data_IF_359981855029
#
_entry.id   IF_359981855029
#
_cell.length_a   1.000
_cell.length_b   1.000
_cell.length_c   1.000
_cell.angle_alpha   90.00
_cell.angle_beta   90.00
_cell.angle_gamma   90.00
#
_symmetry.space_group_name_H-M   'P 1'
#
loop_
_entity.id
_entity.type
_entity.pdbx_description
1 polymer ?
#
# COMPACT_ATOMS: atom_id res chain seq x y z
N UNK A 1 -6.11 -55.71 55.68
CA UNK A 1 -6.05 -55.05 54.22
C UNK A 1 -6.71 -53.89 53.60
N UNK A 2 -5.95 -52.93 54.30
CA UNK A 2 -6.75 -52.01 54.07
C UNK A 2 -6.41 -51.23 52.40
N UNK A 3 -7.70 -51.08 51.58
CA UNK A 3 -6.96 -50.24 50.18
C UNK A 3 -7.62 -48.69 50.35
N UNK A 4 -5.85 -48.19 50.31
CA UNK A 4 -6.34 -47.18 50.09
C UNK A 4 -6.85 -46.24 48.45
N UNK A 5 -7.87 -45.27 48.32
CA UNK A 5 -8.26 -45.27 47.33
C UNK A 5 -7.59 -43.76 46.81
N UNK A 6 -6.12 -43.59 45.79
CA UNK A 6 -6.01 -42.27 44.93
C UNK A 6 -6.79 -42.19 44.76
N UNK A 7 -7.44 -40.85 44.84
CA UNK A 7 -8.23 -39.79 43.76
C UNK A 7 -7.12 -38.88 42.96
N UNK A 8 -6.84 -39.18 41.40
CA UNK A 8 -6.55 -38.45 40.72
C UNK A 8 -7.53 -37.30 40.24
N UNK A 9 -7.24 -36.32 40.90
CA UNK A 9 -8.12 -34.71 40.31
C UNK A 9 -6.94 -34.23 39.34
N UNK A 10 -7.75 -34.27 37.67
CA UNK A 10 -7.25 -33.92 36.61
C UNK A 10 -7.90 -32.29 36.86
N UNK A 11 -6.75 -31.48 36.94
CA UNK A 11 -6.99 -29.87 36.40
C UNK A 11 -6.66 -29.98 35.13
N UNK A 12 -8.12 -29.75 34.63
CA UNK A 12 -8.23 -29.19 33.35
C UNK A 12 -7.65 -27.61 33.13
N UNK A 13 -6.82 -27.41 32.92
CA UNK A 13 -5.94 -26.37 32.04
C UNK A 13 -6.57 -25.53 30.94
N UNK A 14 -7.87 -24.74 31.07
CA UNK A 14 -8.66 -24.14 30.16
C UNK A 14 -7.67 -22.89 29.22
N UNK A 15 -7.04 -22.96 28.52
CA UNK A 15 -6.09 -21.83 28.06
C UNK A 15 -7.07 -20.98 27.37
N UNK A 16 -6.99 -19.46 27.42
CA UNK A 16 -8.13 -18.97 26.54
C UNK A 16 -7.06 -18.90 25.62
N UNK A 17 -8.04 -19.25 24.50
CA UNK A 17 -7.97 -18.76 22.82
C UNK A 17 -7.76 -17.28 22.52
N UNK A 18 -6.84 -16.71 23.00
CA UNK A 18 -6.68 -15.47 22.19
C UNK A 18 -7.34 -15.42 21.02
N UNK A 19 -8.68 -15.15 20.09
CA UNK A 19 -9.08 -14.92 18.91
C UNK A 19 -8.22 -13.52 18.49
N UNK A 20 -7.65 -14.30 17.51
CA UNK A 20 -6.15 -13.38 16.85
C UNK A 20 -7.29 -12.48 16.01
N UNK A 21 -7.80 -11.00 15.95
CA UNK A 21 -8.77 -10.20 15.68
C UNK A 21 -7.55 -10.43 13.96
N UNK A 22 -8.37 -11.05 12.92
CA UNK A 22 -8.19 -10.95 11.84
C UNK A 22 -8.13 -9.46 11.20
N UNK A 23 -7.02 -8.61 11.20
CA UNK A 23 -6.96 -8.01 10.45
C UNK A 23 -7.68 -7.55 9.04
N UNK A 24 -8.34 -6.57 9.09
CA UNK A 24 -9.41 -6.33 7.29
C UNK A 24 -8.38 -6.24 6.89
N UNK A 25 -8.58 -7.29 5.42
CA UNK A 25 -7.34 -7.45 4.60
C UNK A 25 -8.15 -6.50 3.15
N UNK A 26 -8.53 -5.74 3.21
CA UNK A 26 -9.35 -4.70 2.35
C UNK A 26 -9.68 -3.38 3.02
N UNK A 27 -8.97 -2.81 2.76
CA UNK A 27 -9.22 -1.06 2.77
C UNK A 27 -10.20 0.00 1.86
N UNK A 28 -11.20 0.71 1.85
CA UNK A 28 -11.34 1.65 1.47
C UNK A 28 -10.84 2.88 1.23
N UNK A 29 -9.50 3.56 0.13
CA UNK A 29 -9.12 4.68 0.85
C UNK A 29 -9.58 5.61 1.04
N UNK A 30 -11.26 6.10 0.44
CA UNK A 30 -12.21 6.57 0.36
C UNK A 30 -12.63 7.03 1.49
N UNK A 31 -12.31 5.92 2.49
CA UNK A 31 -13.33 6.23 3.58
C UNK A 31 -12.37 6.48 4.69
N UNK A 32 -11.08 6.52 4.20
CA UNK A 32 -9.71 7.03 5.40
C UNK A 32 -10.30 8.54 5.89
N UNK A 33 -10.09 8.83 6.86
CA UNK A 33 -10.26 9.90 7.71
C UNK A 33 -9.22 10.86 8.10
N UNK A 34 -8.59 11.96 7.81
CA UNK A 34 -7.41 12.50 8.17
C UNK A 34 -6.81 12.11 9.56
N UNK A 35 -8.06 12.20 10.55
CA UNK A 35 -7.66 11.83 11.50
C UNK A 35 -6.88 10.26 11.79
N UNK A 36 -7.63 9.65 11.25
CA UNK A 36 -7.13 8.16 10.97
C UNK A 36 -5.54 8.05 9.87
N UNK A 37 -5.09 9.16 9.38
CA UNK A 37 -4.20 9.14 8.21
C UNK A 37 -2.96 9.93 9.20
N UNK A 38 -3.59 10.60 10.02
CA UNK A 38 -2.73 11.13 10.28
C UNK A 38 -2.22 10.48 12.14
N UNK A 39 -2.38 9.66 12.46
CA UNK A 39 -2.18 8.72 13.50
C UNK A 39 -2.02 7.29 13.26
N UNK A 40 -1.57 6.91 11.86
CA UNK A 40 -1.03 5.74 10.96
C UNK A 40 0.87 6.30 11.89
N UNK A 41 1.36 5.00 11.93
CA UNK A 41 2.71 4.89 11.70
C UNK A 41 3.32 4.83 10.61
N UNK A 42 4.54 5.49 10.34
CA UNK A 42 5.47 5.53 9.71
C UNK A 42 5.65 5.08 8.41
N UNK A 43 5.67 4.10 8.68
CA UNK A 43 5.71 2.95 7.53
C UNK A 43 4.31 2.13 6.59
N UNK A 44 3.13 2.01 7.23
CA UNK A 44 2.12 2.30 6.67
C UNK A 44 1.62 3.52 5.84
N UNK A 45 1.66 4.62 7.04
CA UNK A 45 1.45 5.94 6.55
C UNK A 45 2.17 6.20 4.99
N UNK A 46 3.58 6.01 5.15
CA UNK A 46 4.41 5.87 3.42
C UNK A 46 3.79 4.94 2.08
N UNK A 47 3.58 3.81 2.43
CA UNK A 47 2.37 2.83 1.70
C UNK A 47 1.25 3.58 0.91
N UNK A 48 0.78 3.99 2.08
CA UNK A 48 -1.01 5.08 1.85
C UNK A 48 -0.59 5.99 1.14
N UNK A 49 0.62 6.55 1.30
CA UNK A 49 0.94 7.86 0.82
C UNK A 49 1.26 7.61 -1.00
N UNK A 50 2.08 6.64 -1.34
CA UNK A 50 2.79 6.32 -2.46
C UNK A 50 1.37 5.62 -3.33
N UNK A 51 0.75 4.62 -2.74
CA UNK A 51 -0.86 4.13 -3.33
C UNK A 51 -1.85 5.47 -4.24
N UNK A 52 -1.63 6.60 -2.71
CA UNK A 52 -2.72 7.93 -3.73
C UNK A 52 -1.61 8.81 -4.22
N UNK A 53 -0.11 8.51 -4.16
CA UNK A 53 0.35 9.56 -5.46
C UNK A 53 0.09 8.45 -6.87
N UNK A 54 0.11 7.08 -6.84
CA UNK A 54 -0.40 6.45 -8.12
C UNK A 54 -1.66 6.91 -8.37
N UNK A 55 -2.63 6.88 -7.54
CA UNK A 55 -4.03 7.17 -7.65
C UNK A 55 -4.21 8.56 -8.78
N UNK A 56 -3.38 9.67 -7.98
CA UNK A 56 -3.47 10.92 -8.52
C UNK A 56 -2.76 11.13 -9.95
N UNK A 57 -1.89 10.58 -10.03
CA UNK A 57 -0.95 10.90 -11.22
C UNK A 57 -1.52 9.75 -12.65
N UNK A 58 -2.47 8.80 -12.33
CA UNK A 58 -3.34 8.44 -13.14
C UNK A 58 -4.05 9.50 -13.72
N UNK A 59 -4.99 10.29 -12.51
CA UNK A 59 -6.24 11.00 -13.05
C UNK A 59 -5.59 12.43 -13.58
N UNK A 60 -3.94 12.78 -13.32
CA UNK A 60 -3.48 13.65 -13.89
C UNK A 60 -2.90 13.40 -14.99
N UNK A 61 -2.81 11.68 -15.56
CA UNK A 61 -2.22 11.54 -16.80
C UNK A 61 -0.91 11.32 -16.78
N UNK A 62 0.07 11.39 -15.34
CA UNK A 62 1.78 11.10 -15.32
C UNK A 62 1.95 9.96 -15.08
N UNK A 63 2.90 9.35 -15.79
CA UNK A 63 4.00 8.09 -14.95
C UNK A 63 5.02 8.56 -14.68
N UNK A 64 5.25 9.46 -14.71
CA UNK A 64 6.31 9.63 -13.22
C UNK A 64 6.08 10.61 -12.29
N UNK A 65 7.57 9.88 -11.39
CA UNK A 65 6.97 10.65 -9.93
C UNK A 65 8.69 11.79 -9.69
N UNK A 66 8.33 13.13 -9.50
CA UNK A 66 9.37 13.28 -8.70
C UNK A 66 9.42 13.25 -7.20
N UNK A 67 10.28 12.63 -6.36
CA UNK A 67 10.46 12.47 -5.02
C UNK A 67 10.52 13.91 -4.28
N UNK A 68 10.72 14.77 -4.68
CA UNK A 68 10.67 16.56 -4.02
C UNK A 68 9.42 16.65 -3.57
N UNK A 69 9.01 16.33 -5.00
CA UNK A 69 7.53 17.25 -4.96
C UNK A 69 6.33 15.75 -4.33
N UNK A 70 6.39 14.51 -4.34
CA UNK A 70 6.00 13.53 -3.38
C UNK A 70 6.12 14.20 -2.28
N UNK A 71 7.20 14.47 -1.23
CA UNK A 71 7.02 14.54 -0.09
C UNK A 71 6.42 15.65 -0.12
N UNK A 72 6.79 17.15 -0.74
CA UNK A 72 5.88 18.45 -0.40
C UNK A 72 4.54 17.98 -0.66
N UNK A 73 3.92 17.55 -1.27
CA UNK A 73 2.40 16.58 -1.52
C UNK A 73 2.24 15.80 -0.53
N UNK A 74 2.84 15.33 -0.64
CA UNK A 74 2.73 14.67 1.67
C UNK A 74 2.18 15.14 2.73
N UNK A 75 3.86 16.42 2.71
CA UNK A 75 3.42 17.54 3.33
C UNK A 75 2.21 18.50 3.96
N UNK A 76 1.73 18.72 2.37
CA UNK A 76 0.25 19.78 2.33
C UNK A 76 -0.76 19.03 2.49
N UNK A 77 -0.97 17.75 2.30
CA UNK A 77 -2.06 17.09 2.39
C UNK A 77 -1.77 16.69 3.71
N UNK A 78 -1.04 16.82 4.75
CA UNK A 78 -0.88 16.51 6.10
C UNK A 78 -1.31 17.55 7.04
N UNK A 79 -0.72 18.77 6.35
CA UNK A 79 -0.88 20.06 7.00
C UNK A 79 -2.61 20.22 6.89
N UNK A 80 -2.98 20.18 5.51
CA UNK A 80 -4.31 20.13 5.29
C UNK A 80 -5.36 19.62 6.45
N UNK A 81 -4.69 17.97 6.54
CA UNK A 81 -5.58 17.19 6.97
C UNK A 81 -5.25 17.71 8.77
N UNK A 82 -4.98 18.22 9.26
CA UNK A 82 -4.79 18.83 10.77
C UNK A 82 -5.73 20.07 10.74
N UNK A 83 -5.77 20.45 9.74
CA UNK A 83 -6.75 21.52 10.19
C UNK A 83 -8.77 20.36 9.66
N UNK A 84 -8.65 19.37 9.06
CA UNK A 84 -9.89 19.00 8.76
C UNK A 84 -9.82 17.15 9.40
N UNK A 85 -9.77 17.45 9.88
CA UNK A 85 -9.62 15.41 10.77
C UNK A 85 -10.88 14.58 10.71
N UNK A 86 -12.26 15.42 10.03
CA UNK A 86 -12.83 14.21 9.77
C UNK A 86 -13.45 14.31 8.46
N UNK A 87 -12.44 15.03 7.58
CA UNK A 87 -12.81 15.09 6.07
C UNK A 87 -11.60 13.80 5.68
N UNK A 88 -12.21 13.07 4.45
CA UNK A 88 -11.64 12.18 3.65
C UNK A 88 -10.37 12.75 3.42
N UNK A 89 -9.28 11.65 3.57
CA UNK A 89 -7.58 11.99 3.22
C UNK A 89 -7.25 12.25 1.72
N UNK A 90 -8.96 11.40 0.64
CA UNK A 90 -8.75 11.90 -0.38
C UNK A 90 -9.19 13.08 -1.13
N UNK A 91 -10.07 13.76 -0.08
CA UNK A 91 -10.37 14.93 -0.43
C UNK A 91 -9.56 15.89 0.08
N UNK A 92 -8.46 15.92 0.91
CA UNK A 92 -7.33 16.48 0.93
C UNK A 92 -6.65 16.39 0.05
N UNK A 93 -6.11 14.71 -0.61
CA UNK A 93 -5.22 14.86 -1.51
C UNK A 93 -5.90 15.99 -2.89
N UNK A 94 -7.07 15.88 -3.00
CA UNK A 94 -7.73 17.07 -4.22
C UNK A 94 -7.39 18.47 -4.00
N UNK A 95 -7.33 19.11 -2.62
CA UNK A 95 -7.83 20.11 -2.02
C UNK A 95 -5.97 20.68 -2.04
N UNK A 96 -5.21 19.73 -2.05
CA UNK A 96 -3.89 20.45 -1.31
C UNK A 96 -3.28 20.06 -2.58
N UNK A 97 -2.99 19.10 -3.35
CA UNK A 97 -1.94 18.92 -4.35
C UNK A 97 -2.03 20.08 -5.49
N UNK A 98 -0.86 20.56 -5.75
CA UNK A 98 -1.35 21.67 -6.90
C UNK A 98 -0.29 20.37 -8.22
N UNK A 99 -1.15 20.64 -9.47
CA UNK A 99 -0.47 20.22 -10.68
C UNK A 99 0.42 20.75 -11.37
N UNK A 100 1.83 20.86 -10.66
CA UNK A 100 3.32 21.77 -11.03
C UNK A 100 3.78 20.95 -12.11
N UNK A 101 3.68 21.20 -12.82
CA UNK A 101 4.94 20.61 -14.25
C UNK A 101 6.40 20.55 -13.76
N UNK A 102 6.80 19.06 -13.72
CA UNK A 102 7.98 18.82 -13.12
C UNK A 102 8.96 18.68 -14.27
N UNK A 103 9.88 19.58 -14.51
CA UNK A 103 10.90 19.73 -15.27
C UNK A 103 12.23 18.06 -15.38
N UNK A 104 12.06 17.68 -14.37
CA UNK A 104 13.37 16.79 -14.41
C UNK A 104 12.56 15.65 -13.61
N UNK A 105 11.51 14.53 -13.94
CA UNK A 105 11.64 13.39 -13.64
C UNK A 105 12.41 12.24 -12.91
N UNK A 106 12.09 12.09 -11.61
CA UNK A 106 13.43 11.51 -11.31
C UNK A 106 12.77 9.96 -11.36
N UNK A 107 12.27 9.50 -11.17
CA UNK A 107 11.45 7.95 -11.95
C UNK A 107 10.36 7.89 -12.86
N UNK A 108 10.52 7.58 -14.11
CA UNK A 108 9.29 7.24 -15.08
C UNK A 108 9.11 5.54 -14.49
N UNK A 109 8.05 5.46 -14.65
CA UNK A 109 7.29 3.96 -14.22
C UNK A 109 6.94 3.31 -15.72
N UNK A 110 7.08 3.58 -16.79
CA UNK A 110 6.85 3.49 -18.08
C UNK A 110 8.32 2.31 -18.57
N UNK A 111 9.86 2.70 -18.27
CA UNK A 111 10.85 2.68 -17.75
C UNK A 111 11.05 1.63 -17.06
N UNK A 112 10.56 1.25 -16.04
CA UNK A 112 11.09 0.73 -14.98
C UNK A 112 11.47 -0.37 -15.50
N UNK A 113 12.13 -1.28 -15.57
CA UNK A 113 12.04 -2.63 -16.34
C UNK A 113 11.99 -4.11 -14.72
N UNK A 114 12.02 -4.97 -14.98
CA UNK A 114 11.47 -6.11 -14.62
C UNK A 114 13.06 -6.27 -13.36
N UNK A 115 14.14 -5.92 -14.45
CA UNK A 115 15.78 -5.96 -13.91
C UNK A 115 15.95 -4.73 -12.60
N UNK A 116 15.65 -4.19 -12.94
CA UNK A 116 15.63 -2.89 -12.03
C UNK A 116 14.47 -3.29 -11.12
N UNK A 117 13.50 -3.19 -10.90
CA UNK A 117 12.31 -3.58 -9.89
C UNK A 117 13.03 -4.42 -8.90
N UNK A 118 13.67 -5.74 -9.71
CA UNK A 118 13.98 -6.74 -8.75
C UNK A 118 15.18 -6.26 -8.03
N UNK A 119 16.30 -5.22 -8.40
CA UNK A 119 17.19 -4.56 -7.59
C UNK A 119 16.62 -3.69 -6.64
N UNK A 120 15.92 -3.17 -6.72
CA UNK A 120 15.39 -2.70 -5.55
C UNK A 120 15.69 -2.51 -4.03
N UNK A 121 16.05 -1.99 -3.34
CA UNK A 121 15.84 -1.86 -2.03
C UNK A 121 14.34 -2.25 -1.77
N UNK A 122 14.13 -2.62 -0.17
CA UNK A 122 13.02 -3.09 -0.03
C UNK A 122 11.78 -1.69 0.03
N UNK A 123 12.52 -0.59 0.77
CA UNK A 123 11.64 0.72 0.37
C UNK A 123 11.57 1.11 -0.90
N UNK A 124 11.79 0.89 -1.56
CA UNK A 124 11.92 1.76 -3.20
C UNK A 124 11.18 0.67 -3.59
N UNK A 125 11.26 -0.43 -3.39
CA UNK A 125 10.62 -2.00 -4.09
C UNK A 125 8.84 -1.73 -3.29
N UNK A 126 8.79 -1.70 -2.03
CA UNK A 126 8.13 -1.06 -1.43
C UNK A 126 6.51 0.14 -2.04
N UNK A 127 7.59 1.06 -2.58
CA UNK A 127 6.36 2.60 -2.87
C UNK A 127 6.29 2.04 -4.29
N UNK A 128 7.34 1.87 -5.45
CA UNK A 128 6.41 1.32 -6.76
C UNK A 128 5.32 0.46 -6.52
N UNK A 129 5.78 -0.55 -5.77
CA UNK A 129 4.39 -1.47 -5.75
C UNK A 129 3.05 -1.14 -5.38
N UNK A 130 3.39 -0.01 -4.31
CA UNK A 130 1.59 0.60 -3.69
C UNK A 130 1.42 1.10 -4.69
N UNK A 131 2.81 2.58 -5.29
CA UNK A 131 2.40 3.55 -6.58
C UNK A 131 1.42 2.67 -7.70
N UNK A 132 1.90 1.49 -8.39
CA UNK A 132 1.56 0.92 -9.33
C UNK A 132 0.18 0.15 -8.57
N UNK A 133 -0.28 -0.15 -7.54
CA UNK A 133 -1.71 -0.28 -7.10
C UNK A 133 -2.48 0.89 -7.14
N UNK A 134 -2.05 1.61 -7.04
CA UNK A 134 -2.65 2.99 -6.65
C UNK A 134 -3.28 3.38 -8.27
N UNK A 135 -2.48 3.37 -9.42
CA UNK A 135 -2.21 4.04 -10.69
C UNK A 135 -3.17 3.19 -11.13
N UNK A 136 -3.05 1.78 -10.97
CA UNK A 136 -4.52 0.64 -11.82
C UNK A 136 -5.71 0.76 -11.10
N UNK A 137 -5.56 0.94 -10.01
CA UNK A 137 -7.27 0.79 -9.28
C UNK A 137 -7.40 1.88 -9.83
N UNK A 138 -7.30 2.93 -10.09
CA UNK A 138 -7.78 4.08 -10.52
C UNK A 138 -8.16 4.15 -11.67
N UNK A 139 -7.55 3.33 -12.79
CA UNK A 139 -8.23 2.80 -14.10
C UNK A 139 -9.53 2.27 -14.12
N UNK A 140 -9.64 1.89 -13.04
CA UNK A 140 -10.63 1.00 -12.78
C UNK A 140 -11.96 1.94 -12.05
N UNK A 141 -11.67 3.12 -11.70
CA UNK A 141 -12.47 3.82 -10.69
C UNK A 141 -12.66 3.07 -8.97
N UNK A 142 -11.61 2.20 -8.55
CA UNK A 142 -11.97 1.14 -7.87
C UNK A 142 -10.57 1.77 -6.19
N UNK A 143 -11.53 2.16 -5.54
CA UNK A 143 -10.64 3.14 -4.31
C UNK A 143 -10.56 1.63 -3.65
N UNK A 144 -10.68 0.85 -3.89
CA UNK A 144 -10.43 -0.70 -2.54
C UNK A 144 -9.06 -0.81 -2.66
N UNK A 145 -7.97 -0.93 -1.40
CA UNK A 145 -7.14 -1.55 -1.30
C UNK A 145 -6.99 -3.16 -0.53
N UNK A 146 -7.43 -4.15 -1.76
CA UNK A 146 -7.13 -5.54 -1.11
C UNK A 146 -5.31 -5.90 -1.01
N UNK A 147 -4.85 -6.01 0.25
CA UNK A 147 -3.83 -6.13 0.62
C UNK A 147 -3.46 -7.77 0.46
N UNK A 148 -4.59 -8.63 0.25
CA UNK A 148 -4.24 -10.20 -0.16
C UNK A 148 -3.82 -10.27 -1.78
N UNK A 149 -4.60 -9.37 -2.33
CA UNK A 149 -4.32 -9.55 -3.68
C UNK A 149 -3.29 -8.57 -4.12
N UNK A 150 -3.26 -7.26 -3.35
CA UNK A 150 -1.94 -6.74 -3.87
C UNK A 150 -0.45 -7.69 -3.88
N UNK A 151 -0.43 -8.59 -2.40
CA UNK A 151 0.63 -9.27 -2.26
C UNK A 151 0.75 -10.47 -2.82
N UNK A 152 -0.04 -11.21 -3.66
CA UNK A 152 -0.19 -12.05 -4.61
C UNK A 152 -0.19 -11.85 -5.86
N UNK A 153 -0.21 -10.81 -6.57
CA UNK A 153 -0.19 -9.91 -7.63
C UNK A 153 1.49 -9.84 -7.58
N UNK A 154 1.82 -8.78 -6.48
CA UNK A 154 3.59 -8.85 -6.60
C UNK A 154 4.04 -10.11 -6.32
N UNK A 155 3.93 -10.95 -6.28
CA UNK A 155 4.88 -12.21 -6.29
C UNK A 155 4.78 -12.80 -7.91
N UNK A 156 3.32 -12.59 -7.62
CA UNK A 156 2.86 -13.19 -9.31
C UNK A 156 4.33 -12.57 -10.73
N UNK A 157 4.02 -11.21 -10.38
CA UNK A 157 5.19 -10.09 -11.06
C UNK A 157 6.15 -10.69 -10.94
N UNK A 158 6.22 -10.72 -9.85
CA UNK A 158 8.25 -10.81 -9.04
C UNK A 158 8.94 -12.09 -9.65
N UNK A 159 7.56 -13.65 -10.02
CA UNK A 159 8.05 -14.73 -10.42
C UNK A 159 8.50 -14.37 -12.23
N UNK A 160 7.40 -13.45 -12.53
CA UNK A 160 7.18 -13.42 -14.15
C UNK A 160 8.77 -12.45 -14.39
N UNK A 161 8.80 -12.08 -13.71
CA UNK A 161 10.46 -10.87 -13.90
C UNK A 161 11.70 -10.88 -13.39
N UNK A 162 11.84 -12.46 -12.63
CA UNK A 162 13.00 -12.90 -12.33
C UNK A 162 13.27 -14.12 -14.35
N UNK A 163 12.34 -14.08 -15.02
CA UNK A 163 12.61 -14.98 -16.29
C UNK A 163 12.56 -13.86 -17.28
N UNK A 164 12.56 -12.45 -17.06
CA UNK A 164 12.42 -11.40 -17.99
C UNK A 164 12.56 -10.22 -17.59
N UNK A 165 13.83 -10.02 -17.25
CA UNK A 165 14.35 -8.96 -16.68
C UNK A 165 14.43 -7.71 -17.23
N UNK A 166 14.73 -7.84 -18.59
CA UNK A 166 14.55 -6.65 -20.14
C UNK A 166 12.85 -6.05 -20.17
N UNK A 167 11.83 -6.73 -19.58
CA UNK A 167 10.37 -6.53 -19.87
C UNK A 167 10.39 -5.48 -18.93
N UNK A 168 9.06 -4.35 -19.19
CA UNK A 168 8.95 -3.41 -18.37
C UNK A 168 7.89 -3.80 -17.10
N UNK A 169 8.01 -3.11 -16.15
CA UNK A 169 7.11 -3.88 -15.57
C UNK A 169 5.86 -3.27 -15.11
N UNK A 170 5.41 -2.32 -16.29
CA UNK A 170 3.85 -2.11 -16.44
C UNK A 170 3.54 -3.34 -17.55
N UNK A 171 3.96 -4.05 -18.26
CA UNK A 171 4.04 -5.15 -19.36
C UNK A 171 3.93 -6.24 -18.24
N UNK A 172 4.96 -6.59 -16.82
CA UNK A 172 4.67 -7.71 -16.25
C UNK A 172 3.28 -7.62 -15.30
N UNK A 173 2.85 -6.65 -15.01
CA UNK A 173 1.58 -5.97 -14.28
C UNK A 173 0.34 -6.31 -15.07
N UNK A 174 0.16 -5.86 -16.34
CA UNK A 174 -0.33 -6.16 -17.25
C UNK A 174 -1.05 -7.90 -17.73
N UNK A 175 0.69 -8.41 -17.35
CA UNK A 175 0.04 -9.71 -17.70
C UNK A 175 -0.36 -10.90 -16.79
N UNK A 176 0.37 -10.61 -15.23
CA UNK A 176 0.05 -11.04 -14.28
C UNK A 176 -0.71 -10.38 -13.04
N UNK A 177 -1.04 -9.40 -12.79
CA UNK A 177 -1.52 -8.91 -11.93
C UNK A 177 -3.38 -8.68 -12.21
N UNK A 178 -4.08 -10.13 -11.16
CA UNK A 178 -5.59 -10.27 -11.91
C UNK A 178 -6.37 -9.50 -10.27
#
# INVERSE_FOLDING_TARGET
MRYRLIILTFAILIVPAFASSALATTVDMRSITCSEYLAMPAAPSSKFSAWMTGWFSYQSRRTFVDFDLHRANVASVRAWCQSNPSASVMVGLEKSIGVTAVPNPTLDFNKITCGSWLGYGPEDRDFVTYFMSGYYNATASNSVLDYDRLQRNASAVAAYCKKNKSRTLPTAIQNRAR
#
